data_IF_982712488339
#
_entry.id   IF_982712488339
#
_cell.length_a   1.000
_cell.length_b   1.000
_cell.length_c   1.000
_cell.angle_alpha   90.00
_cell.angle_beta   90.00
_cell.angle_gamma   90.00
#
_symmetry.space_group_name_H-M   'P 1'
#
loop_
_entity.id
_entity.type
_entity.pdbx_description
1 polymer ?
#
# COMPACT_ATOMS: atom_id res chain seq x y z
N UNK A 1 -9.86 33.85 -19.07
CA UNK A 1 -9.11 34.27 -19.28
C UNK A 1 -8.58 33.36 -20.59
N UNK A 2 -8.30 33.68 -21.98
CA UNK A 2 -8.30 32.77 -22.82
C UNK A 2 -6.69 32.68 -23.01
N UNK A 3 -5.49 31.39 -22.17
CA UNK A 3 -4.31 31.23 -22.36
C UNK A 3 -4.20 30.64 -23.83
N UNK A 4 -3.50 30.98 -24.24
CA UNK A 4 -2.52 30.35 -26.07
C UNK A 4 -0.92 29.66 -25.67
N UNK A 5 -0.93 28.80 -26.13
CA UNK A 5 0.59 28.39 -26.38
C UNK A 5 1.41 28.71 -27.51
N UNK A 6 2.14 29.71 -27.93
CA UNK A 6 2.79 29.76 -28.74
C UNK A 6 3.51 28.63 -29.46
N UNK A 7 2.82 28.39 -30.63
CA UNK A 7 3.85 26.56 -31.50
C UNK A 7 5.27 27.44 -32.52
N UNK A 8 5.07 28.88 -32.44
CA UNK A 8 5.99 29.42 -33.62
C UNK A 8 7.30 28.69 -33.07
N UNK A 9 7.72 29.38 -34.76
CA UNK A 9 9.53 28.37 -35.02
C UNK A 9 10.27 29.40 -33.95
N UNK A 10 11.06 29.49 -33.12
CA UNK A 10 12.52 29.77 -32.74
C UNK A 10 13.45 29.21 -32.64
N UNK A 11 14.30 29.41 -32.89
CA UNK A 11 15.88 29.43 -33.00
C UNK A 11 16.54 29.82 -31.86
N UNK A 12 17.64 29.82 -30.91
CA UNK A 12 18.39 29.69 -30.28
C UNK A 12 19.88 29.60 -30.42
N UNK A 13 20.61 30.86 -30.13
CA UNK A 13 21.78 30.31 -30.21
C UNK A 13 22.60 29.69 -29.13
N UNK A 14 23.77 28.42 -29.52
CA UNK A 14 24.76 28.26 -28.47
C UNK A 14 25.15 28.89 -27.70
N UNK A 15 25.88 30.10 -28.23
CA UNK A 15 26.30 30.94 -27.68
C UNK A 15 25.46 32.53 -27.45
N UNK A 16 25.16 33.00 -26.70
CA UNK A 16 24.85 34.34 -26.60
C UNK A 16 26.13 35.53 -26.51
N UNK A 17 26.03 36.69 -26.77
CA UNK A 17 26.82 37.80 -26.58
C UNK A 17 26.24 38.71 -26.03
N UNK A 18 26.40 39.12 -25.32
CA UNK A 18 25.24 40.29 -24.73
C UNK A 18 25.95 41.67 -24.13
N UNK A 19 27.48 41.48 -24.41
CA UNK A 19 28.36 42.96 -24.60
C UNK A 19 28.13 44.63 -24.54
N UNK A 20 27.16 44.30 -26.03
CA UNK A 20 26.79 45.58 -26.30
C UNK A 20 25.59 45.69 -25.54
N UNK A 21 24.51 45.37 -25.19
CA UNK A 21 23.45 45.43 -24.29
C UNK A 21 24.11 46.21 -22.99
N UNK A 22 25.41 45.54 -22.51
CA UNK A 22 25.67 46.38 -21.27
C UNK A 22 26.71 47.48 -21.27
N UNK A 23 27.33 47.63 -22.57
CA UNK A 23 28.27 48.81 -22.65
C UNK A 23 27.48 49.86 -23.09
N UNK A 24 26.14 49.59 -23.75
CA UNK A 24 25.18 50.55 -24.13
C UNK A 24 24.43 51.54 -23.10
N UNK A 25 24.70 50.46 -21.36
CA UNK A 25 23.62 50.86 -20.66
C UNK A 25 24.85 51.69 -19.54
N UNK A 26 26.06 52.12 -19.50
CA UNK A 26 27.12 52.80 -18.94
C UNK A 26 27.41 54.06 -19.59
N UNK A 27 27.04 54.31 -20.79
CA UNK A 27 26.84 55.53 -21.90
C UNK A 27 25.75 56.36 -21.61
N UNK A 28 24.15 55.60 -20.93
CA UNK A 28 23.29 56.40 -20.62
C UNK A 28 22.72 56.98 -19.47
N UNK A 29 23.25 57.06 -18.44
CA UNK A 29 23.23 57.63 -17.20
C UNK A 29 23.08 59.24 -17.13
N UNK A 30 22.44 59.94 -17.98
CA UNK A 30 21.25 60.63 -17.40
C UNK A 30 19.97 61.12 -17.58
N UNK A 31 19.34 60.96 -16.84
CA UNK A 31 17.43 61.04 -16.29
C UNK A 31 17.04 60.25 -16.71
N UNK A 32 15.71 59.48 -16.26
CA UNK A 32 15.06 60.58 -15.10
C UNK A 32 14.45 59.71 -14.28
N UNK A 33 13.93 60.45 -12.79
CA UNK A 33 12.78 60.12 -12.05
C UNK A 33 12.19 59.14 -12.27
N UNK A 34 11.93 58.28 -10.67
CA UNK A 34 11.00 57.45 -10.14
C UNK A 34 9.36 57.66 -10.96
N UNK A 35 8.96 56.72 -10.88
CA UNK A 35 6.98 56.32 -10.75
C UNK A 35 6.71 55.18 -10.43
N UNK A 36 6.29 54.87 -9.05
CA UNK A 36 5.96 53.74 -8.19
C UNK A 36 4.29 54.17 -8.42
N UNK A 37 3.80 52.65 -8.61
CA UNK A 37 2.46 52.78 -9.04
C UNK A 37 1.89 51.03 -8.36
N UNK A 38 0.84 50.91 -7.39
CA UNK A 38 1.04 49.73 -7.01
C UNK A 38 0.63 48.36 -7.03
N UNK A 39 0.68 47.60 -6.22
CA UNK A 39 0.53 46.02 -6.29
C UNK A 39 -1.13 45.83 -6.83
N UNK A 40 -1.59 44.75 -7.36
CA UNK A 40 -3.05 43.97 -6.94
C UNK A 40 -2.60 42.38 -6.34
N UNK A 41 -3.04 42.73 -4.83
CA UNK A 41 -3.54 40.89 -4.50
C UNK A 41 -2.94 39.75 -4.89
N UNK A 42 -2.81 38.68 -4.07
CA UNK A 42 -2.84 37.69 -4.23
C UNK A 42 -4.03 36.66 -3.85
N UNK A 43 -4.68 35.89 -5.11
CA UNK A 43 -5.60 35.07 -4.77
C UNK A 43 -5.50 33.73 -5.68
N UNK A 44 -4.81 32.39 -5.42
CA UNK A 44 -5.87 31.23 -5.69
C UNK A 44 -5.15 30.07 -5.42
N UNK A 45 -5.25 29.48 -4.29
CA UNK A 45 -5.05 28.02 -4.07
C UNK A 45 -5.56 27.27 -4.77
N UNK A 46 -5.27 26.21 -5.67
CA UNK A 46 -5.77 24.96 -6.64
C UNK A 46 -5.10 23.86 -6.24
N UNK A 47 -5.54 23.02 -5.57
CA UNK A 47 -5.23 21.39 -5.12
C UNK A 47 -5.35 20.80 -6.28
N UNK A 48 -4.19 20.12 -7.12
CA UNK A 48 -3.82 19.37 -8.23
C UNK A 48 -3.88 17.64 -7.33
N UNK A 49 -4.84 16.94 -7.45
CA UNK A 49 -4.65 15.84 -7.73
C UNK A 49 -4.02 14.96 -8.48
N UNK A 50 -2.78 13.94 -7.63
CA UNK A 50 -2.01 13.42 -8.71
C UNK A 50 -3.00 11.99 -9.40
N UNK A 51 -2.97 11.63 -10.37
CA UNK A 51 -3.38 10.53 -11.16
C UNK A 51 -2.25 10.52 -12.54
N UNK A 52 -1.15 9.16 -11.45
CA UNK A 52 -0.25 8.62 -12.68
C UNK A 52 -1.16 8.06 -13.56
N UNK A 53 -0.79 8.57 -14.59
CA UNK A 53 -0.74 7.09 -15.76
C UNK A 53 0.42 6.79 -16.63
N UNK A 54 0.87 5.30 -16.14
CA UNK A 54 1.95 4.85 -16.93
C UNK A 54 1.75 5.24 -18.56
N UNK A 55 3.07 5.30 -19.08
CA UNK A 55 2.83 5.22 -20.96
C UNK A 55 4.09 4.07 -21.35
N UNK A 56 3.70 3.22 -21.48
CA UNK A 56 4.46 2.04 -22.44
C UNK A 56 5.68 2.62 -23.46
N UNK A 57 6.74 1.87 -23.42
CA UNK A 57 7.32 2.73 -24.23
C UNK A 57 7.95 1.73 -25.09
N UNK A 58 7.43 2.05 -26.20
CA UNK A 58 7.51 1.33 -28.07
C UNK A 58 8.99 0.86 -28.44
N UNK A 59 9.86 0.12 -27.55
CA UNK A 59 11.12 -0.04 -28.46
C UNK A 59 11.05 -0.54 -30.11
N UNK A 60 11.16 -0.09 -30.98
CA UNK A 60 12.03 -0.68 -32.37
C UNK A 60 13.27 -0.19 -32.38
N UNK A 61 14.12 -1.37 -32.10
CA UNK A 61 15.30 -1.47 -32.32
C UNK A 61 15.79 -1.30 -33.83
N UNK A 62 16.33 -0.22 -34.02
CA UNK A 62 17.13 -0.21 -35.59
C UNK A 62 18.48 0.12 -35.03
N UNK A 63 19.74 -0.94 -35.23
CA UNK A 63 21.10 -0.83 -35.31
C UNK A 63 21.28 -0.38 -36.17
N UNK A 64 21.69 1.31 -36.18
CA UNK A 64 22.62 1.52 -37.24
C UNK A 64 24.40 2.16 -36.10
N UNK A 65 25.23 1.85 -36.33
CA UNK A 65 26.35 2.10 -36.09
C UNK A 65 26.76 3.50 -36.49
N UNK A 66 26.48 4.52 -35.71
CA UNK A 66 27.65 5.81 -35.66
C UNK A 66 28.84 5.92 -35.51
N UNK A 67 30.16 6.26 -35.70
CA UNK A 67 31.15 6.84 -35.33
C UNK A 67 31.29 7.64 -34.11
N UNK A 68 31.75 6.87 -33.47
CA UNK A 68 32.76 7.79 -32.11
C UNK A 68 33.42 8.94 -32.34
N UNK A 69 33.66 8.92 -34.06
CA UNK A 69 34.45 10.05 -34.18
C UNK A 69 34.16 11.64 -34.63
N UNK A 70 32.64 11.52 -34.63
CA UNK A 70 31.82 12.66 -35.21
C UNK A 70 31.44 13.84 -33.69
N UNK A 71 31.20 12.85 -32.43
CA UNK A 71 30.89 12.89 -31.30
C UNK A 71 32.00 13.76 -30.60
N UNK A 72 33.48 13.24 -30.52
CA UNK A 72 34.84 13.85 -30.14
C UNK A 72 34.91 15.19 -30.98
N UNK A 73 34.83 15.93 -32.35
CA UNK A 73 34.43 16.98 -32.74
C UNK A 73 33.81 17.93 -32.23
N UNK A 74 32.67 17.86 -31.74
CA UNK A 74 32.09 18.81 -31.19
C UNK A 74 31.89 19.34 -30.36
N UNK A 75 32.58 18.56 -29.33
CA UNK A 75 33.26 19.00 -28.12
C UNK A 75 34.03 19.82 -28.23
N UNK A 76 35.37 19.42 -28.65
CA UNK A 76 36.68 20.32 -29.17
C UNK A 76 36.42 21.27 -30.26
N UNK A 77 35.10 21.40 -31.18
CA UNK A 77 34.96 22.69 -31.96
C UNK A 77 34.20 23.97 -30.70
N UNK A 78 33.15 23.63 -30.00
CA UNK A 78 32.60 24.51 -28.38
C UNK A 78 33.15 24.83 -27.73
N UNK A 79 34.73 23.88 -27.38
CA UNK A 79 35.84 24.62 -26.60
C UNK A 79 36.63 25.97 -27.32
N UNK A 80 36.56 25.33 -28.86
CA UNK A 80 37.60 26.34 -29.15
C UNK A 80 36.89 27.73 -29.28
N UNK A 81 35.48 27.63 -29.83
CA UNK A 81 34.73 28.97 -29.69
C UNK A 81 34.29 29.28 -28.76
N UNK A 82 34.36 28.74 -27.17
CA UNK A 82 34.81 29.44 -26.32
C UNK A 82 35.42 29.95 -25.66
N UNK A 83 36.69 29.61 -26.28
CA UNK A 83 38.52 30.61 -26.10
C UNK A 83 38.27 31.95 -27.39
N UNK A 84 37.50 31.53 -28.35
CA UNK A 84 37.81 33.30 -29.27
C UNK A 84 36.58 33.56 -28.75
N UNK A 85 35.45 33.37 -28.52
CA UNK A 85 34.91 34.61 -27.66
C UNK A 85 34.75 35.19 -26.48
N UNK A 86 35.59 34.58 -25.57
CA UNK A 86 36.22 35.36 -24.19
C UNK A 86 37.12 36.68 -24.74
N UNK A 87 37.35 36.61 -26.43
CA UNK A 87 38.06 38.13 -26.45
C UNK A 87 36.89 38.77 -26.70
N UNK A 88 35.50 38.82 -26.93
CA UNK A 88 34.42 39.57 -27.22
C UNK A 88 33.86 40.62 -25.61
N UNK A 89 34.68 40.07 -24.74
CA UNK A 89 34.18 41.17 -24.01
C UNK A 89 33.49 39.55 -22.42
N UNK A 90 33.49 40.42 -21.30
CA UNK A 90 32.50 39.49 -20.07
C UNK A 90 31.78 39.14 -20.64
N UNK A 91 30.60 39.42 -20.72
CA UNK A 91 29.29 39.34 -21.00
C UNK A 91 29.00 37.82 -21.95
N UNK A 92 29.81 37.12 -22.07
CA UNK A 92 29.56 36.32 -22.88
C UNK A 92 29.00 34.79 -22.61
N UNK A 93 27.70 34.47 -22.84
CA UNK A 93 27.04 33.09 -22.31
C UNK A 93 27.02 31.61 -23.13
N UNK A 94 26.75 30.63 -22.73
CA UNK A 94 26.66 28.88 -22.92
C UNK A 94 25.74 28.74 -22.80
N UNK A 95 24.58 28.24 -23.81
CA UNK A 95 22.85 27.09 -23.33
C UNK A 95 23.50 25.84 -23.10
N UNK A 96 23.04 25.59 -21.82
CA UNK A 96 23.31 24.65 -21.04
C UNK A 96 21.95 23.69 -20.53
N UNK A 97 21.22 24.37 -20.62
CA UNK A 97 20.20 23.64 -20.49
C UNK A 97 18.33 24.15 -21.06
N UNK A 98 17.58 23.57 -21.68
CA UNK A 98 16.56 23.55 -22.44
C UNK A 98 15.58 23.11 -21.46
N UNK A 99 14.55 24.28 -20.95
CA UNK A 99 12.81 23.29 -20.37
C UNK A 99 12.54 22.89 -21.64
N UNK A 100 11.68 22.21 -21.60
CA UNK A 100 11.37 21.63 -23.03
C UNK A 100 9.14 21.53 -22.29
N UNK A 101 8.37 21.73 -23.37
CA UNK A 101 6.95 21.97 -22.59
C UNK A 101 6.24 21.19 -23.79
N UNK A 102 5.66 19.83 -23.60
CA UNK A 102 4.82 19.27 -24.48
C UNK A 102 3.66 19.17 -24.00
N UNK A 103 2.67 19.94 -24.99
CA UNK A 103 1.41 20.00 -24.64
C UNK A 103 0.87 21.08 -24.86
N UNK A 104 -0.78 21.91 -24.06
CA UNK A 104 -1.51 22.66 -24.30
C UNK A 104 -1.33 23.92 -23.67
N UNK A 105 -1.48 25.04 -23.39
CA UNK A 105 -1.73 26.27 -22.20
C UNK A 105 -2.47 25.97 -21.07
N UNK A 106 -3.05 24.78 -21.11
CA UNK A 106 -3.97 24.30 -19.85
C UNK A 106 -3.33 23.25 -19.72
N UNK A 107 -2.24 22.54 -19.77
CA UNK A 107 -1.72 21.54 -19.23
C UNK A 107 -0.85 20.63 -20.03
N UNK A 108 0.44 19.44 -19.59
CA UNK A 108 1.32 19.26 -20.67
C UNK A 108 2.23 18.74 -19.78
N UNK A 109 3.41 18.17 -20.10
CA UNK A 109 4.41 17.73 -19.73
C UNK A 109 6.03 18.45 -19.65
N UNK A 110 6.50 18.28 -18.56
CA UNK A 110 7.73 19.17 -18.94
C UNK A 110 8.86 18.49 -18.76
N UNK A 111 10.38 18.44 -19.34
CA UNK A 111 11.41 17.51 -19.40
C UNK A 111 12.25 18.54 -19.80
N UNK A 112 13.46 18.33 -19.36
CA UNK A 112 14.72 19.04 -19.78
C UNK A 112 15.53 18.91 -20.44
N UNK A 113 16.44 18.77 -21.51
CA UNK A 113 17.59 18.81 -22.38
C UNK A 113 18.90 19.67 -21.62
N UNK A 114 19.66 18.93 -21.24
CA UNK A 114 20.61 19.29 -19.95
C UNK A 114 22.06 18.87 -20.16
N UNK A 115 22.97 19.88 -20.95
CA UNK A 115 24.67 19.38 -21.50
C UNK A 115 25.64 19.45 -20.03
N UNK A 116 25.97 18.40 -20.14
CA UNK A 116 26.76 17.62 -18.82
C UNK A 116 27.91 18.70 -19.03
N UNK A 117 28.34 19.52 -18.24
CA UNK A 117 29.67 20.07 -18.31
C UNK A 117 31.30 19.05 -17.96
N UNK A 118 30.72 17.91 -17.56
CA UNK A 118 31.95 16.99 -17.47
C UNK A 118 32.55 16.47 -19.01
N UNK A 119 31.11 16.03 -20.47
CA UNK A 119 31.66 15.21 -21.45
C UNK A 119 31.41 16.53 -22.86
N UNK A 120 30.42 17.51 -22.08
CA UNK A 120 30.35 18.38 -23.06
C UNK A 120 28.96 17.91 -23.76
N UNK A 121 28.53 16.70 -23.28
CA UNK A 121 27.26 15.99 -24.33
C UNK A 121 25.93 16.68 -23.74
N UNK A 122 25.17 16.02 -24.93
CA UNK A 122 23.37 16.33 -24.11
C UNK A 122 22.51 15.15 -23.66
N UNK A 123 22.00 15.66 -22.41
CA UNK A 123 20.89 14.82 -22.35
C UNK A 123 19.73 14.82 -21.92
N UNK A 124 18.71 14.27 -22.42
CA UNK A 124 17.39 13.83 -21.96
C UNK A 124 16.82 13.99 -20.77
N UNK A 125 16.65 14.44 -19.32
CA UNK A 125 16.11 14.67 -18.27
C UNK A 125 14.37 14.17 -18.33
N UNK A 126 13.76 13.17 -18.52
CA UNK A 126 12.21 13.30 -19.11
C UNK A 126 11.79 12.13 -17.21
N UNK A 127 11.79 12.95 -16.46
CA UNK A 127 11.65 12.21 -14.77
C UNK A 127 12.45 11.18 -14.53
N UNK A 128 11.80 9.83 -14.25
CA UNK A 128 13.16 8.37 -14.10
C UNK A 128 13.73 8.26 -14.97
N UNK A 129 13.52 8.61 -16.51
CA UNK A 129 14.28 8.48 -17.21
C UNK A 129 15.52 9.18 -17.44
N UNK A 130 16.92 9.09 -17.82
CA UNK A 130 17.76 9.92 -18.64
C UNK A 130 18.47 9.20 -19.62
N UNK A 131 18.27 9.82 -21.13
CA UNK A 131 19.30 9.16 -22.71
C UNK A 131 20.04 10.24 -22.70
N UNK A 132 21.13 9.61 -23.53
CA UNK A 132 22.00 10.35 -24.50
C UNK A 132 21.12 11.60 -25.32
N UNK A 133 21.11 12.06 -26.12
CA UNK A 133 20.44 12.93 -27.18
C UNK A 133 21.57 13.44 -28.09
N UNK A 134 21.11 13.83 -29.26
CA UNK A 134 21.74 14.33 -30.19
C UNK A 134 21.29 16.28 -30.34
N UNK A 135 21.95 16.84 -31.57
CA UNK A 135 21.56 18.06 -31.60
C UNK A 135 20.52 18.41 -32.70
N UNK A 136 20.34 17.36 -33.52
CA UNK A 136 19.33 17.16 -33.98
C UNK A 136 17.88 17.29 -33.30
N UNK A 137 17.98 16.19 -32.05
CA UNK A 137 17.18 16.39 -31.18
C UNK A 137 16.66 17.89 -30.69
N UNK A 138 17.99 18.18 -30.33
CA UNK A 138 17.67 20.14 -29.81
C UNK A 138 16.38 20.48 -30.93
N UNK A 139 17.24 20.68 -32.12
CA UNK A 139 16.51 21.48 -33.10
C UNK A 139 14.72 21.15 -33.31
N UNK A 140 14.77 19.77 -32.70
CA UNK A 140 13.31 19.95 -32.77
C UNK A 140 12.33 20.58 -31.69
N UNK A 141 12.97 20.80 -30.74
CA UNK A 141 12.47 21.86 -30.02
C UNK A 141 12.14 23.29 -30.05
N UNK A 142 12.49 23.83 -31.82
CA UNK A 142 12.24 24.81 -32.03
C UNK A 142 11.32 25.26 -32.44
N UNK A 143 10.50 24.43 -32.49
CA UNK A 143 8.90 24.29 -32.55
C UNK A 143 8.54 24.71 -34.03
N UNK A 144 7.12 25.16 -34.26
CA UNK A 144 6.95 25.14 -36.05
C UNK A 144 6.99 24.26 -37.19
N UNK A 145 6.89 22.62 -36.68
CA UNK A 145 7.12 21.56 -36.99
C UNK A 145 5.76 21.65 -37.82
N UNK A 146 5.71 21.36 -39.44
CA UNK A 146 4.53 21.37 -40.28
C UNK A 146 4.39 19.85 -40.85
N UNK A 147 5.25 19.09 -40.61
CA UNK A 147 5.45 17.83 -41.22
C UNK A 147 3.80 17.14 -40.77
N UNK A 148 3.67 15.98 -41.53
CA UNK A 148 2.54 15.37 -42.19
C UNK A 148 1.72 14.71 -40.75
N UNK A 149 0.44 15.03 -40.56
CA UNK A 149 -0.61 14.82 -40.08
C UNK A 149 -0.79 12.81 -40.38
N UNK A 150 -0.09 12.47 -39.96
CA UNK A 150 -0.54 10.88 -39.73
C UNK A 150 -1.30 10.53 -38.40
N UNK A 151 -2.32 10.08 -39.01
CA UNK A 151 -3.34 9.93 -38.64
C UNK A 151 -3.83 9.28 -36.60
N UNK A 152 -2.35 9.03 -36.41
CA UNK A 152 -2.22 8.21 -34.74
C UNK A 152 -0.65 9.50 -34.05
N UNK A 153 -0.34 10.19 -34.28
CA UNK A 153 0.81 10.82 -33.15
C UNK A 153 0.81 12.41 -33.47
N UNK A 154 -0.82 13.04 -33.25
CA UNK A 154 -0.35 14.51 -34.25
C UNK A 154 -0.96 15.33 -32.95
N UNK A 155 -1.55 14.81 -31.93
CA UNK A 155 -1.86 15.72 -30.91
C UNK A 155 -1.04 16.24 -29.62
N UNK A 156 0.08 15.63 -29.71
CA UNK A 156 1.11 15.96 -29.23
C UNK A 156 2.55 16.58 -29.44
N UNK A 157 3.10 16.26 -30.59
CA UNK A 157 4.16 16.17 -30.90
C UNK A 157 4.06 17.46 -31.38
N UNK A 158 2.86 17.79 -31.75
CA UNK A 158 2.80 19.55 -32.99
C UNK A 158 2.99 20.44 -31.36
N UNK A 159 2.86 20.23 -30.35
CA UNK A 159 3.05 21.49 -29.10
C UNK A 159 4.43 20.94 -28.19
N UNK A 160 5.51 20.60 -28.80
CA UNK A 160 6.63 20.01 -27.93
C UNK A 160 7.38 21.42 -28.40
N UNK A 161 7.68 22.57 -27.43
CA UNK A 161 8.49 23.26 -27.85
C UNK A 161 9.64 23.97 -26.31
N UNK A 162 11.18 24.46 -26.88
CA UNK A 162 11.26 25.07 -25.96
C UNK A 162 10.35 26.05 -25.26
N UNK A 163 10.34 25.90 -24.13
CA UNK A 163 9.52 27.04 -23.13
C UNK A 163 10.47 27.97 -22.40
N UNK A 164 12.06 27.10 -21.48
CA UNK A 164 13.05 27.98 -21.00
C UNK A 164 14.27 27.98 -21.58
N UNK A 165 15.15 28.28 -21.54
CA UNK A 165 16.44 28.47 -21.78
C UNK A 165 17.47 28.86 -20.94
N UNK A 166 18.09 28.25 -20.29
CA UNK A 166 19.37 28.81 -19.28
C UNK A 166 20.55 28.79 -20.04
N UNK A 167 21.10 30.09 -20.06
CA UNK A 167 22.59 30.20 -20.09
C UNK A 167 23.36 30.40 -18.89
N UNK A 168 24.51 30.14 -18.98
CA UNK A 168 25.32 30.39 -18.08
C UNK A 168 27.25 30.94 -18.79
N UNK A 169 27.23 32.31 -18.27
CA UNK A 169 28.23 32.98 -18.56
C UNK A 169 29.51 31.90 -18.91
N UNK A 170 30.78 32.31 -19.32
CA UNK A 170 31.40 31.50 -19.89
C UNK A 170 32.83 32.68 -19.25
N UNK A 171 32.85 31.93 -17.77
CA UNK A 171 33.72 32.73 -16.81
C UNK A 171 34.11 31.11 -15.68
N UNK A 172 35.11 30.73 -15.54
CA UNK A 172 35.41 29.47 -14.72
C UNK A 172 36.19 30.21 -13.62
N UNK A 173 36.18 31.36 -13.44
CA UNK A 173 36.10 31.77 -11.70
C UNK A 173 35.31 31.91 -10.78
N UNK A 174 34.23 32.43 -11.54
CA UNK A 174 32.68 32.20 -11.24
C UNK A 174 32.27 30.83 -10.72
N UNK A 175 32.05 30.30 -11.59
CA UNK A 175 31.59 29.02 -11.92
C UNK A 175 32.07 28.04 -11.13
N UNK A 176 31.03 27.21 -10.33
CA UNK A 176 31.27 25.88 -9.53
C UNK A 176 31.40 24.69 -9.82
N UNK A 177 32.33 24.14 -9.39
CA UNK A 177 32.51 22.56 -10.09
C UNK A 177 31.20 21.55 -9.25
N UNK A 178 31.18 20.18 -9.86
CA UNK A 178 30.17 19.60 -9.15
C UNK A 178 30.56 19.21 -7.67
N UNK A 179 29.69 19.27 -7.09
CA UNK A 179 30.46 18.78 -5.27
C UNK A 179 30.42 16.89 -5.67
N UNK A 180 31.60 16.71 -5.04
CA UNK A 180 31.48 15.34 -5.29
C UNK A 180 31.10 14.57 -3.72
N UNK A 181 30.62 13.46 -4.09
CA UNK A 181 30.11 12.77 -2.23
C UNK A 181 31.02 12.82 -1.20
N UNK A 182 32.47 13.19 -1.61
CA UNK A 182 33.42 12.79 -0.44
C UNK A 182 32.92 14.34 0.07
N UNK A 183 32.90 15.46 -0.77
CA UNK A 183 32.91 16.90 -0.45
C UNK A 183 31.55 17.11 0.47
N UNK A 184 30.71 16.61 0.52
CA UNK A 184 29.30 16.83 1.42
C UNK A 184 29.73 16.58 3.05
N UNK A 185 28.87 17.34 3.71
CA UNK A 185 29.55 17.51 4.90
C UNK A 185 28.74 16.50 5.76
N UNK A 186 29.25 15.81 6.68
CA UNK A 186 29.64 14.45 7.39
C UNK A 186 28.15 14.54 7.86
N UNK A 187 27.17 15.63 8.59
CA UNK A 187 26.02 15.25 8.95
C UNK A 187 24.99 14.91 7.93
N UNK A 188 25.30 15.53 6.67
CA UNK A 188 24.33 15.36 5.60
C UNK A 188 24.70 13.48 5.01
N UNK A 189 25.69 12.82 5.08
CA UNK A 189 26.41 11.59 4.64
C UNK A 189 25.78 10.83 5.69
N UNK A 190 25.58 11.11 7.08
CA UNK A 190 25.11 10.45 8.45
C UNK A 190 23.42 10.37 7.91
N UNK A 191 23.01 11.55 7.84
CA UNK A 191 21.30 11.21 7.44
C UNK A 191 20.74 10.24 6.18
N UNK A 192 21.97 10.08 5.44
CA UNK A 192 21.44 9.19 3.93
C UNK A 192 21.80 7.73 4.36
N UNK A 193 22.81 7.65 5.06
CA UNK A 193 22.74 6.32 6.27
C UNK A 193 21.43 5.88 7.22
N UNK A 194 21.17 6.70 7.61
CA UNK A 194 19.92 6.33 8.70
C UNK A 194 18.90 6.50 7.86
N UNK A 195 18.71 7.36 6.80
CA UNK A 195 17.90 7.11 6.32
C UNK A 195 17.56 5.45 5.17
N UNK A 196 18.64 4.81 4.54
CA UNK A 196 18.95 3.54 3.94
C UNK A 196 19.00 2.49 5.24
N UNK A 197 19.15 2.82 6.14
CA UNK A 197 19.20 1.74 7.26
C UNK A 197 17.69 1.78 8.25
N UNK A 198 16.95 2.61 8.10
CA UNK A 198 15.49 2.63 8.02
C UNK A 198 14.47 2.08 7.36
N UNK A 199 15.07 2.38 5.63
CA UNK A 199 13.97 1.80 4.96
C UNK A 199 14.54 0.15 4.82
N UNK A 200 15.66 -0.14 5.17
CA UNK A 200 15.98 -1.66 5.13
C UNK A 200 15.47 -2.01 6.24
N UNK A 201 15.37 -1.76 7.56
CA UNK A 201 14.59 -1.93 8.78
C UNK A 201 12.93 -2.03 8.61
N UNK A 202 12.53 -1.14 8.12
CA UNK A 202 10.78 -1.26 7.45
C UNK A 202 10.57 -2.48 6.42
N UNK A 203 11.50 -2.91 5.50
CA UNK A 203 11.47 -3.71 4.22
C UNK A 203 11.57 -4.93 5.40
N UNK A 204 12.35 -5.35 6.12
CA UNK A 204 12.36 -6.53 6.99
C UNK A 204 11.22 -6.68 8.09
N UNK A 205 10.82 -5.50 8.56
CA UNK A 205 9.31 -5.55 9.08
C UNK A 205 7.97 -5.84 8.17
N UNK A 206 8.03 -5.33 7.06
CA UNK A 206 7.42 -5.67 6.50
C UNK A 206 6.98 -7.46 5.92
N UNK A 207 8.43 -7.91 5.70
CA UNK A 207 8.43 -9.27 5.40
C UNK A 207 8.15 -9.95 6.59
N UNK A 208 8.30 -9.57 7.71
CA UNK A 208 7.87 -10.59 8.90
C UNK A 208 6.12 -10.13 9.40
N UNK A 209 5.71 -9.22 8.68
CA UNK A 209 4.32 -8.99 9.39
C UNK A 209 3.47 -9.77 7.93
N UNK A 210 4.25 -9.41 6.97
CA UNK A 210 3.38 -10.71 6.06
C UNK A 210 3.49 -12.33 6.22
N UNK A 211 4.07 -12.65 7.06
CA UNK A 211 4.56 -13.89 7.76
C UNK A 211 3.72 -14.04 9.18
N UNK A 212 3.40 -13.19 9.89
CA UNK A 212 2.66 -13.25 10.98
C UNK A 212 0.78 -13.14 10.84
N UNK A 213 0.10 -14.12 10.94
CA UNK A 213 -1.25 -14.31 11.81
C UNK A 213 -1.36 -13.34 13.16
N UNK A 214 -2.74 -12.72 12.72
CA UNK A 214 -2.96 -11.83 14.23
C UNK A 214 -4.39 -11.96 13.75
N UNK A 215 -4.64 -12.55 15.26
CA UNK A 215 -6.27 -13.39 14.96
C UNK A 215 -6.68 -13.22 16.75
N UNK A 216 -7.99 -12.87 16.94
CA UNK A 216 -8.20 -12.57 18.94
C UNK A 216 -8.34 -13.98 18.80
N UNK A 217 -8.09 -14.18 19.96
CA UNK A 217 -7.97 -15.61 20.85
C UNK A 217 -8.71 -15.39 22.60
N UNK A 218 -9.35 -16.15 22.59
CA UNK A 218 -10.59 -15.85 23.36
C UNK A 218 -10.04 -17.38 24.38
N UNK A 219 -10.42 -16.71 25.83
CA UNK A 219 -10.32 -17.99 26.92
C UNK A 219 -11.03 -18.00 27.74
N UNK A 220 -12.03 -18.71 28.23
CA UNK A 220 -12.45 -18.82 29.79
C UNK A 220 -11.59 -19.07 30.77
N UNK A 221 -11.01 -18.24 31.69
CA UNK A 221 -10.54 -18.81 32.82
C UNK A 221 -10.95 -19.39 34.00
N UNK A 222 -10.49 -20.74 34.06
CA UNK A 222 -10.77 -21.55 35.22
C UNK A 222 -11.08 -20.76 36.53
N UNK A 223 -9.69 -19.94 36.91
CA UNK A 223 -9.73 -19.66 38.30
C UNK A 223 -10.58 -17.80 37.97
N UNK A 224 -10.28 -17.26 37.35
CA UNK A 224 -11.30 -15.84 37.73
C UNK A 224 -12.21 -15.98 36.79
N UNK A 225 -13.36 -17.23 36.52
CA UNK A 225 -14.58 -17.69 35.96
C UNK A 225 -15.14 -16.26 35.12
N UNK A 226 -14.20 -15.97 34.31
CA UNK A 226 -14.40 -15.29 33.11
C UNK A 226 -13.72 -15.04 32.02
N UNK A 227 -14.52 -15.00 31.18
CA UNK A 227 -13.72 -15.04 29.88
C UNK A 227 -12.84 -13.52 29.48
N UNK A 228 -11.53 -14.18 28.89
CA UNK A 228 -10.48 -12.76 28.58
C UNK A 228 -10.24 -13.48 27.40
N UNK A 229 -10.08 -11.67 26.49
CA UNK A 229 -9.47 -11.50 25.13
C UNK A 229 -7.96 -11.43 25.15
N UNK A 230 -7.34 -12.02 24.26
CA UNK A 230 -5.99 -11.58 23.73
C UNK A 230 -5.73 -11.42 22.14
N UNK A 231 -5.15 -10.70 21.82
CA UNK A 231 -4.51 -11.00 20.40
C UNK A 231 -3.37 -12.14 20.23
N UNK A 232 -3.51 -13.32 19.53
CA UNK A 232 -2.61 -13.77 19.31
C UNK A 232 -1.81 -13.64 17.71
N UNK A 233 -0.57 -13.44 18.24
CA UNK A 233 0.40 -12.86 17.15
C UNK A 233 1.43 -14.24 16.56
N UNK A 234 1.12 -15.10 15.74
CA UNK A 234 1.82 -16.15 15.35
C UNK A 234 2.11 -16.09 14.13
N UNK A 235 3.39 -16.52 13.93
CA UNK A 235 4.07 -16.97 13.04
C UNK A 235 3.09 -18.00 11.95
N UNK A 236 2.91 -17.80 10.73
CA UNK A 236 2.01 -19.02 9.94
C UNK A 236 2.61 -19.97 9.87
N UNK A 237 4.09 -20.34 9.83
CA UNK A 237 4.62 -21.63 9.52
C UNK A 237 4.51 -22.47 11.52
N UNK A 238 4.21 -21.74 12.65
CA UNK A 238 4.28 -22.76 13.79
C UNK A 238 2.85 -22.93 13.62
N UNK A 239 3.25 -24.84 14.20
CA UNK A 239 2.27 -25.96 14.21
C UNK A 239 0.88 -25.58 15.10
N UNK A 240 -0.17 -25.86 15.26
CA UNK A 240 -1.21 -25.81 16.09
C UNK A 240 -0.99 -26.51 17.54
N UNK A 241 -0.19 -27.31 17.83
CA UNK A 241 0.29 -27.88 18.91
C UNK A 241 1.58 -26.52 19.50
N UNK A 242 2.24 -25.81 18.68
CA UNK A 242 3.29 -25.03 19.69
C UNK A 242 2.55 -23.73 19.77
N UNK A 243 1.35 -23.70 18.60
CA UNK A 243 0.29 -22.50 19.25
C UNK A 243 -0.54 -22.59 20.35
N UNK A 244 -0.99 -23.68 20.38
CA UNK A 244 -1.87 -24.17 21.47
C UNK A 244 -0.92 -23.66 23.22
N UNK A 245 0.51 -24.58 22.78
CA UNK A 245 1.47 -24.04 24.25
C UNK A 245 1.91 -22.23 24.33
N UNK A 246 1.70 -21.92 23.22
CA UNK A 246 1.89 -20.46 23.67
C UNK A 246 0.60 -20.00 24.01
N UNK A 247 -0.79 -20.37 23.66
CA UNK A 247 -1.75 -19.91 24.06
C UNK A 247 -1.97 -20.26 25.34
N UNK A 248 -1.61 -21.57 25.60
CA UNK A 248 -1.68 -22.13 27.22
C UNK A 248 -0.38 -20.99 28.22
N UNK A 249 0.32 -20.64 27.63
CA UNK A 249 0.86 -19.79 28.73
C UNK A 249 0.37 -17.97 28.56
N UNK A 250 0.25 -17.77 27.22
CA UNK A 250 -0.14 -16.56 27.35
C UNK A 250 -1.53 -15.84 28.39
N UNK A 251 -2.15 -17.13 28.68
CA UNK A 251 -3.45 -16.94 29.69
C UNK A 251 -2.99 -18.01 31.05
N UNK A 252 -1.16 -17.53 31.39
CA UNK A 252 -1.10 -18.09 32.85
C UNK A 252 -2.14 -19.59 33.50
N UNK A 253 -2.33 -20.19 32.27
CA UNK A 253 -2.49 -21.72 32.60
C UNK A 253 -1.56 -23.02 33.20
N UNK A 254 -0.29 -22.55 33.20
CA UNK A 254 0.56 -23.42 33.74
C UNK A 254 0.37 -24.12 34.93
N UNK A 255 0.16 -23.16 35.98
CA UNK A 255 -0.55 -23.95 37.29
C UNK A 255 -1.56 -23.82 37.93
N UNK A 256 -2.31 -24.12 36.57
CA UNK A 256 -4.16 -24.56 37.10
C UNK A 256 -4.39 -26.07 36.40
N UNK A 257 -4.12 -26.51 34.99
CA UNK A 257 -4.33 -27.20 34.13
C UNK A 257 -3.57 -27.56 33.72
N UNK A 258 -3.27 -29.19 33.35
CA UNK A 258 -2.26 -29.41 32.52
C UNK A 258 -2.39 -29.14 31.03
N UNK A 259 -1.60 -29.02 30.31
CA UNK A 259 -2.08 -29.01 28.70
C UNK A 259 -2.47 -29.94 28.39
N UNK A 260 -3.06 -30.84 28.56
CA UNK A 260 -3.43 -31.94 27.55
C UNK A 260 -4.70 -31.87 27.82
N UNK A 261 -5.60 -30.82 28.41
CA UNK A 261 -6.78 -30.16 28.92
C UNK A 261 -6.90 -28.89 28.10
N UNK A 262 -5.83 -28.26 27.30
CA UNK A 262 -6.69 -27.11 26.70
C UNK A 262 -6.75 -27.53 24.69
N UNK A 263 -7.43 -27.32 24.28
CA UNK A 263 -6.75 -27.38 22.96
C UNK A 263 -7.07 -25.92 21.90
N UNK A 264 -6.87 -25.61 20.84
CA UNK A 264 -7.56 -24.69 20.13
C UNK A 264 -8.47 -24.62 19.46
N UNK A 265 -9.35 -24.10 19.37
CA UNK A 265 -11.29 -24.06 18.43
C UNK A 265 -11.37 -22.76 17.70
N UNK A 266 -12.09 -22.95 16.69
CA UNK A 266 -12.55 -21.94 16.00
C UNK A 266 -13.82 -21.16 16.70
N UNK A 267 -13.97 -20.36 16.70
CA UNK A 267 -15.19 -19.43 17.42
C UNK A 267 -15.54 -18.66 16.89
N UNK A 268 -17.17 -18.35 17.10
CA UNK A 268 -17.85 -17.35 16.92
C UNK A 268 -18.15 -16.41 18.09
N UNK A 269 -17.66 -15.25 17.94
CA UNK A 269 -17.88 -14.34 19.75
C UNK A 269 -19.16 -14.01 19.37
N UNK A 270 -19.47 -13.65 18.26
CA UNK A 270 -20.60 -12.88 18.30
C UNK A 270 -22.53 -13.68 18.55
N UNK A 271 -22.04 -15.18 17.96
CA UNK A 271 -22.90 -16.04 18.35
C UNK A 271 -22.75 -17.22 19.67
N UNK A 272 -21.77 -16.98 20.45
CA UNK A 272 -20.94 -17.72 21.79
C UNK A 272 -20.89 -18.76 21.16
N UNK A 273 -19.85 -19.17 19.77
CA UNK A 273 -20.14 -20.59 19.40
C UNK A 273 -19.01 -21.17 18.81
N UNK A 274 -18.90 -22.71 18.79
CA UNK A 274 -17.56 -23.54 19.11
C UNK A 274 -18.32 -23.40 17.12
N UNK A 275 -17.46 -22.88 16.60
CA UNK A 275 -17.18 -23.57 15.07
C UNK A 275 -17.13 -24.71 14.13
N UNK A 276 -16.27 -24.97 14.77
CA UNK A 276 -14.85 -26.12 14.56
C UNK A 276 -13.63 -26.47 15.38
N UNK A 277 -13.48 -27.32 15.67
CA UNK A 277 -12.23 -28.31 16.25
C UNK A 277 -11.41 -29.00 14.97
N UNK A 278 -9.81 -28.87 15.44
CA UNK A 278 -9.05 -29.32 14.68
C UNK A 278 -8.54 -30.62 15.13
N UNK A 279 -9.23 -31.72 15.41
CA UNK A 279 -8.61 -33.36 15.72
C UNK A 279 -7.82 -33.66 14.64
N UNK A 280 -6.58 -34.05 14.88
CA UNK A 280 -5.62 -34.86 14.02
C UNK A 280 -4.94 -33.69 12.78
N UNK A 281 -4.96 -32.41 13.15
CA UNK A 281 -4.48 -31.60 12.35
C UNK A 281 -3.32 -30.67 13.51
N UNK A 282 -2.81 -31.08 14.40
CA UNK A 282 -2.07 -31.24 15.51
C UNK A 282 -0.65 -30.01 14.60
N UNK A 283 -0.53 -30.97 14.19
CA UNK A 283 1.08 -30.86 13.08
C UNK A 283 0.76 -29.36 12.19
N UNK A 284 -0.43 -29.50 11.89
CA UNK A 284 -0.61 -28.18 10.45
C UNK A 284 -0.38 -26.40 11.01
N UNK A 285 0.07 -25.96 10.05
CA UNK A 285 0.65 -24.58 10.02
C UNK A 285 -0.30 -23.80 10.71
N UNK A 286 -0.11 -22.93 11.04
CA UNK A 286 -1.32 -21.98 11.37
C UNK A 286 -1.42 -20.77 10.59
N UNK A 287 -0.83 -20.86 9.37
CA UNK A 287 -1.11 -20.44 7.90
C UNK A 287 -2.39 -21.45 7.14
N UNK A 288 -1.91 -22.48 7.75
CA UNK A 288 -2.89 -23.65 6.71
C UNK A 288 -4.84 -23.59 7.75
N UNK A 289 -4.28 -24.10 9.19
CA UNK A 289 -5.41 -23.82 9.92
C UNK A 289 -6.29 -22.18 9.79
N UNK A 290 -5.53 -21.73 9.47
CA UNK A 290 -6.36 -20.03 9.29
C UNK A 290 -6.76 -19.57 7.97
N UNK A 291 -6.65 -20.58 7.03
CA UNK A 291 -6.40 -20.03 5.40
C UNK A 291 -5.62 -19.21 5.05
N UNK A 292 -4.31 -18.97 5.48
CA UNK A 292 -3.28 -17.72 5.08
C UNK A 292 -3.56 -16.85 6.03
N UNK A 293 -2.41 -15.84 5.37
CA UNK A 293 -2.25 -14.19 6.51
C UNK A 293 -3.11 -13.62 6.25
N UNK A 294 -3.71 -12.99 6.75
CA UNK A 294 -4.83 -11.64 6.30
C UNK A 294 -4.84 -11.01 7.41
N UNK A 295 -5.33 -10.23 7.01
CA UNK A 295 -5.55 -8.38 7.74
C UNK A 295 -6.15 -8.67 8.70
N UNK A 296 -7.68 -8.92 8.65
CA UNK A 296 -9.03 -9.79 9.53
C UNK A 296 -9.03 -11.05 9.08
N UNK A 297 -9.89 -11.41 10.14
CA UNK A 297 -9.90 -13.11 9.93
C UNK A 297 -11.69 -12.62 10.15
N UNK A 298 -12.85 -13.35 9.91
CA UNK A 298 -14.00 -13.65 10.02
C UNK A 298 -14.81 -14.42 10.78
N UNK A 299 -13.40 -14.77 12.19
CA UNK A 299 -13.40 -15.52 12.78
C UNK A 299 -12.82 -15.40 14.06
N UNK A 300 -12.87 -16.08 15.03
CA UNK A 300 -12.02 -15.97 16.63
C UNK A 300 -11.86 -17.19 16.69
N UNK A 301 -10.53 -17.43 17.68
CA UNK A 301 -10.16 -18.80 18.31
C UNK A 301 -10.66 -18.61 19.41
N UNK A 302 -10.95 -19.72 20.27
CA UNK A 302 -11.04 -19.80 22.11
C UNK A 302 -9.81 -21.02 21.99
N UNK A 303 -9.44 -20.64 23.62
CA UNK A 303 -8.68 -21.71 24.12
C UNK A 303 -9.12 -22.31 24.87
N UNK A 304 -9.74 -23.65 24.26
CA UNK A 304 -10.74 -24.30 24.86
C UNK A 304 -10.20 -25.51 26.25
N UNK A 305 -11.01 -25.23 27.42
CA UNK A 305 -10.16 -25.82 28.35
C UNK A 305 -11.34 -27.01 28.91
N UNK A 306 -10.49 -28.07 29.24
CA UNK A 306 -11.91 -29.19 29.74
C UNK A 306 -11.14 -29.88 31.36
N UNK A 307 -11.50 -30.49 32.23
CA UNK A 307 -11.32 -31.12 33.26
C UNK A 307 -10.51 -32.30 32.87
N UNK A 308 -9.89 -32.67 33.72
CA UNK A 308 -8.79 -33.39 33.50
C UNK A 308 -10.18 -35.23 33.05
N UNK A 309 -10.89 -35.48 33.77
CA UNK A 309 -11.86 -36.91 33.81
C UNK A 309 -12.44 -36.51 32.50
N UNK A 310 -12.81 -35.58 31.76
CA UNK A 310 -13.75 -35.19 30.94
C UNK A 310 -12.69 -35.37 29.07
N UNK A 311 -13.59 -35.79 27.84
CA UNK A 311 -13.25 -35.88 26.95
C UNK A 311 -13.70 -34.80 26.14
N UNK A 312 -12.50 -34.56 24.96
CA UNK A 312 -13.08 -33.43 23.91
C UNK A 312 -14.53 -33.84 23.16
N UNK A 313 -15.18 -32.61 23.33
CA UNK A 313 -15.84 -33.12 21.77
C UNK A 313 -15.45 -32.66 20.66
N UNK A 314 -15.55 -33.32 19.72
CA UNK A 314 -15.09 -32.87 17.98
C UNK A 314 -16.54 -31.74 17.75
N UNK A 315 -16.02 -30.85 17.01
CA UNK A 315 -16.83 -29.53 16.64
C UNK A 315 -16.60 -29.92 14.81
N UNK A 316 -17.67 -30.39 14.25
CA UNK A 316 -17.69 -30.09 12.68
C UNK A 316 -18.16 -28.56 12.09
N UNK A 317 -17.74 -28.04 11.27
CA UNK A 317 -18.02 -27.06 10.43
C UNK A 317 -19.75 -27.28 9.93
N UNK A 318 -20.61 -26.46 10.28
CA UNK A 318 -21.91 -26.31 10.17
C UNK A 318 -22.69 -26.68 11.37
N UNK A 319 -22.55 -27.37 12.38
CA UNK A 319 -23.13 -27.10 13.68
C UNK A 319 -24.05 -26.14 14.27
N UNK A 320 -24.80 -26.16 14.49
CA UNK A 320 -25.36 -25.08 15.51
C UNK A 320 -25.03 -25.13 17.31
N UNK A 321 -25.33 -24.33 18.17
CA UNK A 321 -24.83 -24.09 19.76
C UNK A 321 -26.32 -24.00 19.92
N UNK A 322 -26.96 -24.41 20.81
CA UNK A 322 -28.09 -24.61 21.72
C UNK A 322 -27.60 -24.63 23.15
N UNK A 323 -28.37 -23.25 23.72
CA UNK A 323 -28.32 -22.92 24.96
C UNK A 323 -29.82 -23.58 25.77
N UNK A 324 -29.71 -24.84 25.86
CA UNK A 324 -30.65 -25.47 26.55
C UNK A 324 -30.70 -25.33 28.31
N UNK A 325 -32.06 -24.69 28.36
CA UNK A 325 -32.40 -24.14 29.77
C UNK A 325 -33.54 -25.58 30.38
N UNK A 326 -33.33 -25.92 31.91
CA UNK A 326 -33.79 -27.14 32.54
C UNK A 326 -34.93 -25.87 32.97
N UNK A 327 -36.24 -25.71 32.81
CA UNK A 327 -37.27 -25.23 33.43
C UNK A 327 -38.02 -26.19 34.42
N UNK A 328 -37.77 -26.05 35.63
CA UNK A 328 -38.27 -26.91 36.96
C UNK A 328 -40.11 -26.26 36.70
N UNK A 329 -41.04 -26.80 36.61
CA UNK A 329 -42.24 -26.48 36.30
C UNK A 329 -42.91 -26.55 38.04
N UNK A 330 -42.50 -27.32 38.87
CA UNK A 330 -43.43 -27.62 39.79
C UNK A 330 -42.04 -26.76 41.04
N UNK A 331 -41.86 -26.53 41.01
CA UNK A 331 -40.79 -25.57 42.22
C UNK A 331 -40.77 -23.88 41.54
N UNK A 332 -41.20 -24.18 40.14
CA UNK A 332 -41.00 -22.40 39.49
C UNK A 332 -39.36 -22.32 39.29
N UNK A 333 -38.71 -23.25 39.13
CA UNK A 333 -37.15 -22.45 38.95
C UNK A 333 -36.59 -22.68 37.83
N UNK A 334 -36.40 -21.86 37.04
CA UNK A 334 -35.45 -22.01 36.01
C UNK A 334 -33.62 -22.26 36.25
N UNK A 335 -32.98 -22.92 35.72
CA UNK A 335 -32.10 -23.70 35.77
C UNK A 335 -31.10 -22.97 34.98
N UNK A 336 -29.27 -22.74 35.22
CA UNK A 336 -28.59 -22.20 34.42
C UNK A 336 -28.56 -23.05 32.97
N UNK A 337 -28.59 -22.43 31.92
CA UNK A 337 -28.01 -23.15 30.73
C UNK A 337 -27.18 -23.93 30.81
N UNK A 338 -27.51 -25.02 29.89
CA UNK A 338 -26.21 -26.04 29.28
C UNK A 338 -25.99 -25.93 27.63
N UNK A 339 -24.88 -25.38 27.35
CA UNK A 339 -24.86 -25.10 25.90
C UNK A 339 -24.57 -26.63 25.37
N UNK A 340 -25.68 -27.26 24.09
CA UNK A 340 -25.55 -28.44 23.57
C UNK A 340 -25.23 -27.85 22.31
N UNK A 341 -23.94 -28.88 21.73
CA UNK A 341 -24.35 -28.38 20.22
C UNK A 341 -24.90 -29.49 19.64
N UNK A 342 -26.21 -29.17 18.18
CA UNK A 342 -26.10 -29.93 17.67
C UNK A 342 -26.35 -29.99 16.19
N UNK A 343 -26.62 -30.43 15.41
CA UNK A 343 -26.55 -30.36 13.31
C UNK A 343 -27.58 -29.70 12.79
N UNK A 344 -27.75 -28.94 11.83
CA UNK A 344 -28.87 -28.36 11.51
C UNK A 344 -30.00 -29.94 10.77
N UNK A 345 -29.17 -31.09 10.37
CA UNK A 345 -29.38 -32.17 9.89
C UNK A 345 -29.87 -33.30 10.57
N UNK A 346 -29.53 -33.26 11.87
CA UNK A 346 -30.03 -34.01 13.12
C UNK A 346 -31.94 -33.78 12.87
N UNK A 347 -32.21 -35.22 13.26
CA UNK A 347 -34.04 -34.58 14.15
C UNK A 347 -33.82 -34.37 15.05
N UNK A 348 -35.44 -33.48 15.41
CA UNK A 348 -35.63 -33.64 16.72
C UNK A 348 -35.31 -34.63 18.09
N UNK A 349 -35.78 -35.95 17.37
CA UNK A 349 -35.59 -36.64 18.56
C UNK A 349 -33.80 -37.19 18.41
N UNK A 350 -32.99 -37.03 17.79
CA UNK A 350 -31.76 -37.18 18.20
C UNK A 350 -31.11 -36.29 18.84
N UNK A 351 -31.57 -34.83 18.25
CA UNK A 351 -31.37 -33.95 19.30
C UNK A 351 -31.84 -34.16 20.82
N UNK A 352 -33.21 -34.94 21.08
CA UNK A 352 -33.56 -34.87 22.56
C UNK A 352 -32.78 -36.10 23.04
N UNK A 353 -32.10 -37.14 22.44
CA UNK A 353 -31.36 -37.92 22.66
C UNK A 353 -29.79 -37.74 23.28
N UNK A 354 -29.56 -36.87 22.35
CA UNK A 354 -28.30 -35.75 23.22
C UNK A 354 -28.28 -34.95 24.50
N UNK A 355 -29.67 -34.08 24.32
CA UNK A 355 -29.89 -33.63 25.51
C UNK A 355 -30.13 -34.64 26.25
N UNK A 356 -30.75 -35.50 26.88
CA UNK A 356 -30.87 -36.88 27.33
C UNK A 356 -29.58 -37.59 28.00
N UNK A 357 -28.88 -37.59 26.86
CA UNK A 357 -27.26 -38.19 27.58
C UNK A 357 -26.57 -37.04 28.49
N UNK A 358 -26.89 -35.94 28.15
CA UNK A 358 -26.05 -34.71 28.69
C UNK A 358 -26.99 -34.65 30.49
N UNK A 359 -28.29 -34.73 30.23
CA UNK A 359 -28.99 -34.36 31.61
C UNK A 359 -29.42 -35.02 32.17
N UNK A 360 -28.96 -36.58 31.48
CA UNK A 360 -29.43 -38.17 32.21
C UNK A 360 -31.29 -38.29 32.84
N UNK A 361 -31.74 -37.26 31.93
CA UNK A 361 -32.94 -37.72 31.81
C UNK A 361 -33.71 -38.62 30.81
N UNK A 362 -34.77 -39.06 30.94
CA UNK A 362 -35.29 -40.03 29.87
C UNK A 362 -36.04 -39.18 28.69
N UNK A 363 -35.90 -39.43 27.95
CA UNK A 363 -36.39 -38.48 26.15
C UNK A 363 -38.00 -38.76 25.98
N UNK A 364 -38.58 -39.72 26.30
CA UNK A 364 -40.29 -39.92 26.78
C UNK A 364 -40.70 -38.99 27.58
N UNK A 365 -39.92 -38.37 28.77
CA UNK A 365 -40.48 -37.84 29.42
C UNK A 365 -39.79 -36.08 29.11
N UNK A 366 -38.99 -35.60 28.59
CA UNK A 366 -38.87 -34.81 27.88
C UNK A 366 -39.92 -33.69 27.29
N UNK A 367 -40.58 -32.04 27.07
CA UNK A 367 -40.84 -31.71 25.73
C UNK A 367 -39.95 -30.45 26.24
N UNK A 368 -39.55 -29.62 24.99
CA UNK A 368 -38.42 -28.96 24.57
C UNK A 368 -39.08 -27.90 23.56
N UNK A 369 -38.99 -26.46 23.92
CA UNK A 369 -39.53 -25.32 23.76
C UNK A 369 -38.45 -24.73 22.94
N UNK A 370 -38.22 -24.57 21.51
CA UNK A 370 -37.62 -23.80 21.08
C UNK A 370 -38.00 -21.67 20.94
N UNK A 371 -37.19 -21.26 21.79
CA UNK A 371 -37.22 -19.68 21.57
C UNK A 371 -36.95 -18.72 20.15
N UNK A 372 -37.48 -18.23 19.76
CA UNK A 372 -37.15 -17.66 18.41
C UNK A 372 -37.15 -16.31 18.75
N UNK A 373 -36.36 -15.16 17.62
CA UNK A 373 -37.18 -14.23 17.55
C UNK A 373 -37.99 -13.15 18.37
N UNK A 374 -38.46 -12.57 19.18
CA UNK A 374 -39.40 -11.84 19.71
C UNK A 374 -39.55 -12.81 20.79
N UNK A 375 -39.31 -13.60 21.23
CA UNK A 375 -39.81 -14.85 22.30
C UNK A 375 -41.43 -15.56 21.80
N UNK A 376 -41.15 -15.97 20.93
CA UNK A 376 -42.10 -16.94 20.18
C UNK A 376 -41.23 -18.31 20.46
N UNK A 377 -42.35 -18.94 21.51
CA UNK A 377 -42.11 -20.10 22.19
C UNK A 377 -42.68 -21.08 20.81
N UNK A 378 -42.06 -22.24 20.54
CA UNK A 378 -42.13 -23.13 19.16
C UNK A 378 -42.20 -24.38 20.02
N UNK A 379 -43.12 -25.21 20.04
CA UNK A 379 -42.97 -26.52 20.70
C UNK A 379 -42.42 -27.47 19.86
N UNK A 380 -41.31 -28.55 19.89
CA UNK A 380 -40.78 -28.96 18.92
C UNK A 380 -41.71 -30.82 19.24
N UNK A 381 -42.82 -30.82 18.23
CA UNK A 381 -43.72 -31.74 18.50
C UNK A 381 -43.83 -32.59 17.40
N UNK A 382 -42.66 -32.71 16.26
CA UNK A 382 -42.35 -33.48 15.12
C UNK A 382 -41.29 -34.13 15.35
N UNK A 383 -40.82 -35.37 16.10
CA UNK A 383 -39.59 -36.14 16.17
C UNK A 383 -38.78 -36.25 15.09
N UNK A 384 -39.39 -36.54 13.44
CA UNK A 384 -38.39 -37.05 12.58
C UNK A 384 -38.02 -35.58 11.92
N UNK A 385 -38.27 -34.18 12.06
CA UNK A 385 -38.17 -33.28 11.87
C UNK A 385 -36.92 -32.81 12.10
N UNK A 386 -36.03 -32.29 11.01
CA UNK A 386 -34.63 -31.62 10.83
C UNK A 386 -34.96 -30.76 11.76
N UNK A 387 -33.54 -29.97 12.59
CA UNK A 387 -33.11 -28.86 13.04
C UNK A 387 -33.70 -27.66 12.20
N UNK A 388 -33.07 -27.80 11.37
CA UNK A 388 -33.02 -27.04 10.23
C UNK A 388 -34.67 -26.33 10.11
N UNK A 389 -35.66 -27.66 9.57
CA UNK A 389 -37.00 -27.54 10.04
C UNK A 389 -37.99 -26.69 10.44
N UNK A 390 -37.43 -27.46 11.74
CA UNK A 390 -37.97 -26.04 13.12
C UNK A 390 -37.25 -25.20 13.57
N UNK A 391 -36.71 -24.57 12.88
CA UNK A 391 -35.78 -23.37 12.33
C UNK A 391 -34.91 -23.28 13.30
N UNK A 392 -33.75 -23.66 13.68
CA UNK A 392 -32.90 -24.07 14.42
C UNK A 392 -31.80 -22.89 13.28
N UNK A 393 -30.86 -21.87 13.89
CA UNK A 393 -30.03 -21.40 13.36
C UNK A 393 -28.60 -21.48 14.11
N UNK A 394 -27.77 -20.71 13.70
CA UNK A 394 -26.12 -20.72 14.53
C UNK A 394 -26.07 -20.62 15.99
N UNK A 395 -27.50 -20.02 16.68
CA UNK A 395 -27.43 -20.20 18.27
C UNK A 395 -28.69 -20.06 18.33
N UNK A 396 -29.27 -20.93 19.12
CA UNK A 396 -30.80 -20.94 19.58
C UNK A 396 -30.72 -21.00 21.31
N UNK A 397 -31.92 -21.19 21.72
CA UNK A 397 -32.26 -21.26 22.90
C UNK A 397 -33.72 -22.63 23.41
N UNK A 398 -33.38 -23.26 23.47
CA UNK A 398 -34.66 -24.56 23.78
C UNK A 398 -34.65 -24.66 25.24
#
# INVERSE_FOLDING_TARGET
MHRIKLNERMTFPDILDLNHLVESTENSTECTSEKVIPDPAEDSSDEGIDEGIEVENCVSGASSGSDSSSLLNEAAANSRNAQEMKKKGPYVYELFSIMIHSGSAAGGHYYAYIKSFIDGQWYSFNDQHVSKITYEEITKTYGGSTGSRGYYSATYTSSTNAYMLMYRQIDKQRNADFIQFDDFPAHIKQHLQNMKDKEEFEKRQRELDKSMCKIKLFCYHPLKKRQIEQKLEIHKDKTLTETTEIAYKMFDLEDILPLDCCRIVKYDEYHDSLECSYEGQEDHTMGQILGGVKQAYNFDLLLETKHSDQEFQEYRPGGVTVKVYVADIENDILHDPISVRAYQTQTVNEFKKLVSNILKCPVDQMRCVLERFHSDLRFLAVPNKTLKAEGFFKSNKV
#
